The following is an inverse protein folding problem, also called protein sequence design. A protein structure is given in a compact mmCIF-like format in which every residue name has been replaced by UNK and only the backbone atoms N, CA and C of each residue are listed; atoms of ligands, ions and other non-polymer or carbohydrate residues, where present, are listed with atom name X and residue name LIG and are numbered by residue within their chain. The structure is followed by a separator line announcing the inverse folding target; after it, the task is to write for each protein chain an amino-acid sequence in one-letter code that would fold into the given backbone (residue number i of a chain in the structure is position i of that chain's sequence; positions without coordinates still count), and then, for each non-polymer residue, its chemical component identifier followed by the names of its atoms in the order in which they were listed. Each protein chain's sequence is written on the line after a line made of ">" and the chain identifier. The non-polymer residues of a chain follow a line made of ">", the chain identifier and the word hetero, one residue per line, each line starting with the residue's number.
data_IF_308159353387
#
_entry.id   IF_308159353387
#
_cell.length_a   1.000
_cell.length_b   1.000
_cell.length_c   1.000
_cell.angle_alpha   90.00
_cell.angle_beta   90.00
_cell.angle_gamma   90.00
#
_symmetry.space_group_name_H-M   'P 1'
#
loop_
_entity.id
_entity.type
_entity.pdbx_description
1 polymer ?
#
# COMPACT_ATOMS: atom_id res chain seq x y z
N UNK A 1 8.91 0.42 -16.41
CA UNK A 1 10.44 -0.08 -16.99
C UNK A 1 11.04 -1.46 -16.83
N UNK A 2 11.45 -2.20 -17.82
CA UNK A 2 11.81 -3.49 -17.84
C UNK A 2 13.44 -3.64 -17.28
N UNK A 3 13.04 -4.73 -15.70
CA UNK A 3 14.62 -4.80 -14.75
C UNK A 3 14.85 -6.40 -14.50
N UNK A 4 15.51 -6.89 -14.24
CA UNK A 4 15.54 -8.19 -13.61
C UNK A 4 15.21 -7.84 -12.40
N UNK A 5 14.39 -8.86 -11.73
CA UNK A 5 13.20 -8.70 -10.70
C UNK A 5 13.87 -9.32 -9.88
N UNK A 6 14.89 -9.96 -9.44
CA UNK A 6 15.76 -10.91 -8.09
C UNK A 6 16.75 -10.37 -7.96
N UNK A 7 16.97 -10.64 -7.09
CA UNK A 7 18.39 -10.18 -5.72
C UNK A 7 19.54 -10.88 -6.26
N UNK A 8 19.21 -11.97 -7.71
CA UNK A 8 19.85 -13.57 -7.84
C UNK A 8 19.04 -13.56 -8.87
N UNK A 9 20.23 -13.77 -9.96
CA UNK A 9 19.16 -14.59 -11.27
C UNK A 9 18.96 -15.75 -11.04
N UNK A 10 17.62 -16.32 -11.45
CA UNK A 10 16.80 -17.42 -11.00
C UNK A 10 17.67 -18.77 -11.49
N UNK A 11 17.76 -18.48 -12.98
CA UNK A 11 18.96 -18.88 -14.07
C UNK A 11 20.18 -19.12 -14.43
N UNK A 12 21.56 -18.98 -13.88
CA UNK A 12 22.48 -18.96 -13.78
C UNK A 12 22.67 -19.39 -15.31
N UNK A 13 22.44 -20.07 -15.86
CA UNK A 13 22.64 -20.40 -17.24
C UNK A 13 21.95 -19.23 -18.32
N UNK A 14 20.53 -18.57 -18.03
CA UNK A 14 19.84 -17.40 -18.58
C UNK A 14 20.08 -16.28 -17.80
N UNK A 15 20.20 -15.76 -18.09
CA UNK A 15 19.97 -14.30 -17.27
C UNK A 15 18.87 -13.05 -18.06
N UNK A 16 18.27 -13.50 -18.67
CA UNK A 16 17.17 -13.25 -19.49
C UNK A 16 15.94 -13.59 -18.66
N UNK A 17 15.76 -14.98 -17.97
CA UNK A 17 14.92 -15.23 -17.78
C UNK A 17 13.90 -14.59 -16.96
N UNK A 18 14.27 -14.15 -16.08
CA UNK A 18 13.67 -13.25 -14.87
C UNK A 18 13.45 -11.47 -15.54
N UNK A 19 13.51 -11.30 -16.81
CA UNK A 19 12.86 -9.87 -17.12
C UNK A 19 11.46 -10.09 -17.28
N UNK A 20 11.12 -8.80 -16.33
CA UNK A 20 9.86 -8.22 -16.10
C UNK A 20 9.46 -7.04 -15.73
N UNK A 21 8.62 -6.65 -15.45
CA UNK A 21 7.91 -5.58 -14.81
C UNK A 21 8.90 -5.06 -13.51
N UNK A 22 9.30 -3.93 -13.64
CA UNK A 22 10.45 -3.87 -11.99
C UNK A 22 9.87 -3.53 -10.76
N UNK A 23 10.37 -4.41 -10.10
CA UNK A 23 9.30 -4.28 -8.71
C UNK A 23 9.27 -3.23 -7.58
N UNK A 24 10.05 -2.34 -8.47
CA UNK A 24 9.45 -0.92 -8.07
C UNK A 24 9.02 0.15 -8.89
N UNK A 25 8.19 -0.72 -10.24
CA UNK A 25 7.03 0.44 -10.38
C UNK A 25 5.83 0.26 -10.22
N UNK A 26 6.11 1.70 -9.61
CA UNK A 26 4.94 2.74 -9.81
C UNK A 26 4.12 3.15 -10.83
N UNK A 27 2.41 2.39 -11.37
CA UNK A 27 2.19 3.18 -12.48
C UNK A 27 1.72 4.44 -12.29
N UNK A 28 0.96 4.58 -10.93
CA UNK A 28 0.85 6.08 -10.63
C UNK A 28 1.44 6.93 -8.88
N UNK A 29 2.08 7.78 -9.14
CA UNK A 29 2.24 8.17 -8.30
C UNK A 29 1.88 10.22 -8.09
N UNK A 30 1.39 10.06 -7.22
CA UNK A 30 0.61 11.53 -7.30
C UNK A 30 1.01 12.37 -5.34
N UNK A 31 1.73 13.54 -5.19
CA UNK A 31 2.01 14.05 -4.38
C UNK A 31 1.60 15.72 -4.61
N UNK A 32 0.74 15.82 -3.63
CA UNK A 32 0.20 17.33 -3.39
C UNK A 32 0.95 18.16 -1.93
N UNK A 33 1.87 19.01 -2.16
CA UNK A 33 1.91 20.23 -0.77
C UNK A 33 1.25 21.17 -1.17
N UNK A 34 0.91 21.77 -0.73
CA UNK A 34 0.36 23.25 -0.14
C UNK A 34 0.14 24.41 0.72
N UNK A 35 0.23 25.31 1.39
CA UNK A 35 0.00 25.77 1.86
C UNK A 35 -1.40 27.36 1.60
N UNK A 36 -2.47 27.39 2.03
CA UNK A 36 -3.32 28.25 2.06
C UNK A 36 -4.01 29.01 3.49
N UNK A 37 -3.97 30.47 3.09
CA UNK A 37 -4.40 30.99 3.99
C UNK A 37 -5.91 30.78 3.99
N UNK A 38 -6.36 31.42 4.99
CA UNK A 38 -7.96 31.22 4.49
C UNK A 38 -8.66 32.27 4.33
N UNK A 39 -9.47 32.84 3.85
CA UNK A 39 -9.73 34.10 3.36
C UNK A 39 -11.12 34.20 4.45
N UNK A 40 -11.66 33.32 5.31
CA UNK A 40 -12.83 33.88 6.34
C UNK A 40 -12.39 34.42 7.28
N UNK A 41 -13.39 35.00 8.00
CA UNK A 41 -12.73 35.55 9.43
C UNK A 41 -13.21 37.03 8.90
N UNK A 42 -13.62 37.44 8.33
CA UNK A 42 -14.04 38.72 8.20
C UNK A 42 -15.71 39.60 7.97
N UNK A 43 -16.40 38.32 8.86
CA UNK A 43 -18.45 38.86 9.27
C UNK A 43 -18.04 39.97 10.18
N UNK A 44 -19.05 40.90 10.11
CA UNK A 44 -19.32 41.83 11.28
C UNK A 44 -19.48 41.01 12.72
N UNK A 45 -19.61 40.49 13.01
CA UNK A 45 -19.10 39.57 14.26
C UNK A 45 -17.40 39.75 14.93
N UNK A 46 -17.39 40.73 15.85
CA UNK A 46 -15.88 40.86 15.98
C UNK A 46 -15.04 39.36 17.03
N UNK A 47 -15.57 38.57 17.58
CA UNK A 47 -15.34 37.90 18.42
C UNK A 47 -15.55 36.27 17.06
N UNK A 48 -16.14 36.32 16.63
CA UNK A 48 -16.19 35.19 15.86
C UNK A 48 -15.17 35.26 14.43
N UNK A 49 -15.15 36.68 14.21
CA UNK A 49 -13.64 36.90 13.21
C UNK A 49 -12.49 36.63 14.43
N UNK A 50 -12.26 36.83 15.30
CA UNK A 50 -11.07 36.74 16.75
C UNK A 50 -11.42 35.39 16.46
N UNK A 51 -11.72 34.58 16.18
CA UNK A 51 -11.34 33.00 16.69
C UNK A 51 -11.94 32.32 15.57
N UNK A 52 -11.72 32.76 13.95
CA UNK A 52 -12.37 31.91 13.18
C UNK A 52 -11.25 32.30 12.49
N UNK A 53 -11.27 33.36 12.25
CA UNK A 53 -9.75 34.21 10.88
C UNK A 53 -8.77 33.81 10.92
N UNK A 54 -7.75 34.24 10.35
CA UNK A 54 -5.88 34.47 9.97
C UNK A 54 -5.67 33.00 10.24
N UNK A 55 -6.17 31.55 10.37
CA UNK A 55 -5.76 30.15 9.73
C UNK A 55 -5.21 30.00 8.75
N UNK A 56 -4.28 29.46 8.85
CA UNK A 56 -3.25 28.71 7.37
C UNK A 56 -3.39 27.25 8.02
N UNK A 57 -3.68 26.45 6.27
CA UNK A 57 -3.76 25.43 6.35
C UNK A 57 -2.36 24.90 5.70
N UNK A 58 -1.80 23.95 5.86
CA UNK A 58 -0.87 23.16 4.80
C UNK A 58 -1.40 21.87 4.65
N UNK A 59 -1.67 21.51 3.77
CA UNK A 59 -2.11 19.86 3.49
C UNK A 59 -0.81 19.15 2.54
N UNK A 60 -0.70 18.09 3.16
CA UNK A 60 0.36 16.87 2.39
C UNK A 60 -0.42 15.98 1.79
N UNK A 61 -0.73 15.65 0.58
CA UNK A 61 -1.44 14.30 0.10
C UNK A 61 -0.30 13.58 -0.65
N UNK A 62 -0.49 12.51 -0.59
CA UNK A 62 0.50 11.04 -1.20
C UNK A 62 -0.49 10.54 -1.12
N UNK A 63 -0.42 9.95 -2.73
CA UNK A 63 -1.17 8.69 -3.36
C UNK A 63 -0.39 7.82 -4.53
N UNK A 64 -0.67 6.78 -3.85
CA UNK A 64 0.20 5.66 -5.07
C UNK A 64 0.06 4.51 -5.74
N UNK A 65 -0.33 3.77 -6.63
CA UNK A 65 -0.64 2.62 -6.95
C UNK A 65 0.40 1.59 -6.16
N UNK A 66 0.51 0.02 -6.05
CA UNK A 66 0.41 -0.41 -5.46
C UNK A 66 1.77 -1.33 -6.29
N UNK A 67 2.61 -1.77 -5.82
CA UNK A 67 3.93 -2.13 -6.18
C UNK A 67 3.81 -3.58 -7.20
N UNK A 68 4.12 -3.95 -7.94
CA UNK A 68 4.09 -5.25 -8.66
C UNK A 68 4.26 -6.56 -7.66
N UNK A 69 3.40 -7.48 -7.96
CA UNK A 69 3.88 -8.88 -7.08
C UNK A 69 4.32 -9.22 -7.86
N UNK A 70 5.54 -10.95 -7.17
CA UNK A 70 5.70 -11.89 -7.65
C UNK A 70 4.80 -12.75 -7.01
N UNK A 71 3.84 -13.80 -7.93
CA UNK A 71 3.83 -14.89 -7.75
C UNK A 71 4.85 -15.97 -7.74
N UNK A 72 5.38 -16.56 -6.28
CA UNK A 72 6.63 -17.56 -6.49
C UNK A 72 6.17 -19.00 -6.63
N UNK A 73 6.72 -19.71 -7.14
CA UNK A 73 6.64 -20.84 -7.43
C UNK A 73 7.32 -21.56 -5.97
N UNK A 74 8.24 -20.89 -5.28
CA UNK A 74 8.07 -21.22 -3.94
C UNK A 74 9.46 -22.35 -3.70
N UNK A 75 10.21 -23.05 -4.59
CA UNK A 75 11.01 -23.97 -3.98
C UNK A 75 12.66 -23.52 -3.79
N UNK A 76 12.80 -22.45 -4.67
CA UNK A 76 14.16 -22.23 -4.85
C UNK A 76 14.92 -22.99 -5.25
N UNK A 77 14.48 -24.08 -5.80
CA UNK A 77 15.37 -25.11 -6.13
C UNK A 77 15.06 -25.17 -7.80
N UNK A 78 14.22 -24.73 -8.51
CA UNK A 78 14.05 -24.85 -9.79
C UNK A 78 15.00 -24.92 -10.47
N UNK A 79 15.80 -24.24 -10.62
CA UNK A 79 17.76 -24.26 -10.97
C UNK A 79 18.38 -25.02 -10.43
N UNK A 80 18.12 -25.65 -9.32
CA UNK A 80 19.45 -26.33 -8.17
C UNK A 80 20.21 -24.76 -7.48
N UNK A 81 19.34 -23.82 -7.30
CA UNK A 81 19.91 -22.65 -7.13
C UNK A 81 19.64 -22.54 -5.17
N UNK A 82 20.45 -22.61 -4.43
CA UNK A 82 20.28 -21.93 -2.99
C UNK A 82 19.47 -20.93 -2.13
N UNK A 83 18.44 -21.31 -1.85
CA UNK A 83 17.42 -20.77 -0.59
C UNK A 83 17.77 -19.58 -0.99
N UNK A 84 17.32 -19.29 -1.98
CA UNK A 84 16.54 -17.22 -1.78
C UNK A 84 16.00 -16.69 -2.94
N UNK A 85 16.02 -17.36 -4.35
CA UNK A 85 15.63 -16.49 -5.61
C UNK A 85 14.75 -17.67 -6.12
N UNK A 86 13.57 -17.40 -5.55
CA UNK A 86 12.32 -18.28 -6.39
C UNK A 86 11.59 -17.95 -7.77
N UNK A 87 11.56 -18.71 -8.37
CA UNK A 87 11.38 -18.23 -10.08
C UNK A 87 9.59 -17.51 -9.83
N UNK A 88 9.26 -16.49 -10.74
CA UNK A 88 8.45 -15.99 -10.84
C UNK A 88 7.45 -17.27 -11.75
N UNK A 89 6.16 -18.10 -10.96
CA UNK A 89 5.50 -18.82 -11.64
C UNK A 89 4.70 -18.38 -13.14
N UNK A 90 4.25 -19.00 -13.19
CA UNK A 90 3.52 -19.17 -14.97
C UNK A 90 2.16 -19.20 -15.14
N UNK A 91 1.10 -17.35 -15.56
CA UNK A 91 0.49 -17.69 -15.67
C UNK A 91 0.27 -18.32 -17.06
N UNK A 92 -1.03 -19.42 -16.63
CA UNK A 92 -1.86 -20.06 -17.63
C UNK A 92 -2.92 -19.47 -18.54
N UNK A 93 -3.77 -17.99 -18.12
CA UNK A 93 -4.67 -17.41 -18.61
C UNK A 93 -3.96 -15.92 -18.38
N UNK A 94 -4.51 -14.90 -19.27
CA UNK A 94 -4.55 -13.23 -18.88
C UNK A 94 -4.86 -13.40 -17.74
N UNK A 95 -4.32 -12.71 -16.46
CA UNK A 95 -5.16 -12.43 -15.11
C UNK A 95 -5.03 -10.73 -14.81
N UNK A 96 -6.26 -10.26 -14.52
CA UNK A 96 -6.03 -8.86 -14.43
C UNK A 96 -7.41 -8.54 -13.60
N UNK A 97 -6.77 -9.44 -12.13
CA UNK A 97 -7.61 -9.05 -10.98
C UNK A 97 -6.64 -7.57 -10.71
N UNK A 98 -8.62 -6.65 -9.98
CA UNK A 98 -8.00 -5.77 -8.95
C UNK A 98 -7.27 -5.91 -7.82
N UNK A 99 -6.80 -4.78 -7.28
CA UNK A 99 -6.29 -4.86 -6.13
C UNK A 99 -6.20 -3.88 -5.08
N UNK A 100 -8.06 -3.89 -4.60
CA UNK A 100 -8.60 -3.43 -3.86
C UNK A 100 -9.11 -4.76 -2.42
N UNK A 101 -9.18 -4.38 -1.73
CA UNK A 101 -9.14 -4.89 -0.37
C UNK A 101 -11.10 -5.28 -0.72
N UNK A 102 -10.97 -6.89 -0.31
CA UNK A 102 -12.30 -7.68 -0.55
C UNK A 102 -12.43 -7.96 0.84
N UNK A 103 -13.39 -7.86 1.61
CA UNK A 103 -13.93 -8.19 2.90
C UNK A 103 -15.12 -9.58 2.88
N UNK A 104 -14.95 -10.08 4.01
CA UNK A 104 -15.85 -11.35 4.13
C UNK A 104 -15.53 -12.83 3.62
N UNK A 105 -14.09 -12.33 2.80
CA UNK A 105 -13.44 -13.46 2.33
C UNK A 105 -12.71 -14.39 3.04
N UNK A 106 -13.57 -16.02 3.15
CA UNK A 106 -12.56 -17.10 3.72
C UNK A 106 -12.05 -17.93 3.25
N UNK A 107 -11.84 -17.65 1.78
CA UNK A 107 -10.84 -18.60 1.03
C UNK A 107 -11.93 -20.00 0.73
N UNK A 108 -11.06 -20.99 -0.25
CA UNK A 108 -11.55 -21.96 -0.49
C UNK A 108 -10.91 -23.31 0.22
N UNK A 109 -12.04 -23.73 1.23
CA UNK A 109 -11.84 -24.71 2.68
C UNK A 109 -11.37 -26.51 1.34
N UNK A 110 -11.46 -26.59 0.19
CA UNK A 110 -11.35 -27.80 -0.28
C UNK A 110 -9.86 -27.41 -0.75
N UNK A 111 -9.62 -26.27 -1.83
CA UNK A 111 -8.37 -26.49 -2.31
C UNK A 111 -7.33 -25.75 -1.25
N UNK A 112 -7.37 -25.09 0.14
CA UNK A 112 -7.30 -24.80 1.11
C UNK A 112 -6.48 -23.16 0.77
N UNK A 113 -7.04 -22.48 -0.43
CA UNK A 113 -6.27 -21.53 -0.84
C UNK A 113 -6.98 -20.04 -0.48
N UNK A 114 -6.47 -19.30 0.84
CA UNK A 114 -7.02 -17.96 1.09
C UNK A 114 -7.41 -18.26 2.41
N UNK A 115 -7.35 -19.85 2.91
CA UNK A 115 -8.40 -19.82 4.00
C UNK A 115 -8.17 -19.42 5.52
N UNK A 116 -6.44 -18.83 5.47
CA UNK A 116 -6.36 -18.00 6.80
C UNK A 116 -7.24 -16.95 6.35
N UNK A 117 -7.76 -16.52 5.66
CA UNK A 117 -8.65 -14.94 5.52
C UNK A 117 -10.09 -15.50 6.17
N UNK A 118 -10.25 -16.83 6.88
CA UNK A 118 -11.79 -17.15 6.88
C UNK A 118 -11.67 -16.10 8.13
N UNK A 119 -12.83 -15.49 8.80
CA UNK A 119 -13.18 -14.93 10.33
C UNK A 119 -13.47 -15.98 11.17
N UNK A 120 -14.60 -17.28 10.58
CA UNK A 120 -14.97 -18.24 11.46
C UNK A 120 -13.54 -18.65 12.20
N UNK A 121 -12.30 -18.68 11.75
CA UNK A 121 -11.26 -19.67 11.97
C UNK A 121 -10.32 -18.42 12.68
N UNK A 122 -10.38 -17.45 12.85
CA UNK A 122 -9.47 -16.38 13.17
C UNK A 122 -8.79 -15.53 12.40
N UNK A 123 -9.22 -15.57 10.98
CA UNK A 123 -8.51 -14.22 10.25
C UNK A 123 -9.26 -13.46 10.28
N UNK A 124 -8.72 -12.19 9.26
CA UNK A 124 -9.39 -11.12 8.97
C UNK A 124 -10.53 -11.02 8.22
N UNK A 125 -10.86 -11.83 7.50
CA UNK A 125 -11.91 -11.55 6.67
C UNK A 125 -11.41 -10.90 5.48
N UNK A 126 -10.39 -10.63 5.51
CA UNK A 126 -9.70 -9.10 4.55
C UNK A 126 -9.00 -10.68 3.60
N UNK A 127 -9.08 -10.42 1.98
CA UNK A 127 -8.26 -10.39 1.22
C UNK A 127 -7.72 -9.54 -0.53
N UNK A 128 -6.93 -9.54 -1.10
CA UNK A 128 -6.74 -8.29 -2.28
C UNK A 128 -7.60 -9.00 -3.30
N UNK A 129 -7.97 -10.16 -3.04
CA UNK A 129 -8.93 -10.96 -4.63
C UNK A 129 -10.12 -11.32 -4.02
N UNK A 130 -11.33 -11.02 -4.63
CA UNK A 130 -12.44 -11.53 -4.21
C UNK A 130 -13.04 -13.07 -4.58
N UNK A 131 -12.07 -13.63 -4.98
CA UNK A 131 -11.84 -15.16 -5.24
C UNK A 131 -10.43 -15.66 -5.55
N UNK A 132 -9.90 -15.57 -4.10
CA UNK A 132 -8.16 -15.97 -4.04
C UNK A 132 -8.18 -17.46 -4.88
N UNK A 133 -8.65 -18.14 -4.87
CA UNK A 133 -8.95 -19.72 -5.44
C UNK A 133 -8.55 -19.47 -7.36
N UNK A 134 -9.85 -18.84 -7.47
CA UNK A 134 -9.93 -18.51 -9.11
C UNK A 134 -8.45 -17.87 -9.59
N UNK A 135 -7.63 -17.16 -8.86
CA UNK A 135 -6.75 -16.15 -9.12
C UNK A 135 -5.54 -17.03 -8.73
N UNK A 136 -5.27 -18.40 -7.78
CA UNK A 136 -4.54 -19.47 -7.34
C UNK A 136 -4.13 -19.89 -9.18
N UNK A 137 -5.53 -20.89 -9.09
CA UNK A 137 -5.65 -21.65 -10.49
C UNK A 137 -4.95 -21.41 -11.54
N UNK A 138 -5.12 -19.82 -11.66
CA UNK A 138 -4.45 -19.04 -13.11
C UNK A 138 -3.02 -19.42 -13.42
N UNK A 139 -2.11 -20.04 -12.23
CA UNK A 139 -0.62 -20.13 -12.16
C UNK A 139 -0.66 -21.39 -11.84
N UNK A 140 0.47 -21.76 -12.88
CA UNK A 140 1.28 -22.90 -12.41
C UNK A 140 2.65 -22.88 -12.21
N UNK A 141 3.52 -24.05 -11.24
CA UNK A 141 4.78 -23.69 -11.37
C UNK A 141 5.83 -23.85 -12.52
N UNK A 142 7.20 -23.75 -12.54
CA UNK A 142 7.89 -23.47 -13.58
C UNK A 142 7.92 -25.03 -14.19
N UNK A 143 8.55 -24.98 -15.37
CA UNK A 143 8.54 -26.56 -16.04
C UNK A 143 9.77 -26.26 -16.29
N UNK A 144 10.97 -26.77 -15.94
CA UNK A 144 12.14 -26.48 -16.28
C UNK A 144 12.48 -26.96 -18.05
N UNK A 145 11.80 -27.61 -18.03
CA UNK A 145 12.24 -28.12 -19.45
C UNK A 145 11.78 -27.33 -20.75
N UNK A 146 10.26 -26.71 -20.53
CA UNK A 146 9.87 -26.45 -21.39
C UNK A 146 9.68 -24.74 -21.14
N UNK A 147 9.46 -24.57 -20.13
CA UNK A 147 8.80 -22.90 -19.77
C UNK A 147 10.59 -21.86 -20.14
N UNK A 148 10.57 -20.71 -20.60
CA UNK A 148 11.95 -20.32 -21.06
C UNK A 148 12.19 -18.49 -20.60
N UNK A 149 11.34 -18.56 -19.84
CA UNK A 149 11.20 -17.41 -19.01
C UNK A 149 9.93 -17.46 -17.83
N UNK A 150 10.65 -16.73 -16.37
CA UNK A 150 9.52 -16.51 -15.54
C UNK A 150 8.54 -15.44 -15.67
N UNK A 151 7.25 -15.22 -14.52
CA UNK A 151 6.83 -13.99 -14.79
C UNK A 151 6.78 -13.41 -13.57
N UNK A 152 7.15 -12.18 -13.22
CA UNK A 152 7.03 -11.14 -12.27
C UNK A 152 6.28 -9.80 -12.59
N UNK A 153 5.32 -9.44 -11.72
CA UNK A 153 4.49 -8.06 -12.24
C UNK A 153 3.24 -8.54 -12.27
N UNK A 154 3.20 -9.33 -12.79
CA UNK A 154 1.34 -9.82 -13.24
C UNK A 154 0.18 -9.13 -12.32
N UNK A 155 0.46 -9.65 -11.20
CA UNK A 155 -0.45 -9.03 -9.86
C UNK A 155 0.04 -7.70 -9.39
N UNK A 156 -0.43 -7.21 -9.02
CA UNK A 156 -0.20 -5.65 -8.73
C UNK A 156 -0.91 -5.88 -6.99
N UNK A 157 -0.13 -5.23 -5.88
CA UNK A 157 -0.18 -4.84 -4.37
C UNK A 157 -1.39 -3.67 -4.21
N UNK A 158 -1.42 -3.12 -3.20
CA UNK A 158 -2.23 -2.60 -2.57
C UNK A 158 -2.11 -0.67 -3.03
N UNK A 159 -2.79 -0.23 -3.70
CA UNK A 159 -2.87 1.23 -3.91
C UNK A 159 -3.02 1.52 -2.27
N UNK A 160 -2.33 3.07 -1.88
CA UNK A 160 -2.64 3.69 -0.39
C UNK A 160 -2.14 5.10 -0.90
N UNK A 161 -3.16 5.84 -0.35
CA UNK A 161 -3.15 7.31 -0.08
C UNK A 161 -3.48 7.76 1.61
N UNK A 162 -2.75 8.94 1.71
CA UNK A 162 -2.54 9.36 2.92
C UNK A 162 -2.77 11.14 2.79
N UNK A 163 -3.97 11.74 3.88
CA UNK A 163 -3.36 12.76 3.67
C UNK A 163 -3.21 13.47 5.41
N UNK A 164 -2.12 14.16 5.40
CA UNK A 164 -1.69 15.02 6.54
C UNK A 164 -2.00 16.25 6.19
N UNK A 165 -2.19 16.82 7.42
CA UNK A 165 -2.64 18.43 7.53
C UNK A 165 -2.22 19.05 8.59
N UNK A 166 -1.55 20.43 8.52
CA UNK A 166 -1.30 20.96 9.90
C UNK A 166 -2.26 22.71 9.42
N UNK A 167 -2.73 23.09 10.71
CA UNK A 167 -3.53 24.04 10.39
C UNK A 167 -2.75 25.01 11.89
N UNK A 168 -2.58 26.32 11.28
CA UNK A 168 -1.88 27.03 12.52
C UNK A 168 -2.64 28.54 12.25
N UNK A 169 -2.50 29.22 13.44
CA UNK A 169 -2.89 30.33 13.14
C UNK A 169 -2.18 31.35 14.62
N UNK A 170 -2.09 32.69 14.31
CA UNK A 170 -1.20 33.68 15.17
C UNK A 170 -2.30 34.38 15.77
N UNK A 171 -2.36 34.37 17.05
CA UNK A 171 -3.34 35.06 18.00
C UNK A 171 -2.17 36.18 18.79
N UNK A 172 -2.24 37.74 18.01
CA UNK A 172 -1.89 39.10 18.81
C UNK A 172 -2.98 39.33 20.22
N UNK A 173 -1.99 39.59 21.20
CA UNK A 173 -2.83 40.06 22.08
C UNK A 173 -2.35 41.63 22.49
N UNK A 174 -0.96 42.42 22.42
CA UNK A 174 -0.30 43.51 22.33
C UNK A 174 0.57 43.54 21.21
N UNK A 175 1.42 44.28 21.31
CA UNK A 175 3.12 44.58 20.34
C UNK A 175 4.07 44.08 20.55
N UNK A 176 4.41 43.10 21.89
CA UNK A 176 5.19 42.83 22.46
C UNK A 176 4.06 40.79 22.20
N UNK A 177 3.19 40.97 22.78
CA UNK A 177 2.87 39.51 23.37
C UNK A 177 2.06 38.69 22.14
N UNK A 178 2.55 37.50 21.71
CA UNK A 178 1.23 36.98 20.65
C UNK A 178 1.71 35.57 20.78
N UNK A 179 0.89 34.53 20.98
CA UNK A 179 0.94 33.65 20.79
C UNK A 179 0.49 32.65 19.73
N UNK A 180 1.08 31.40 18.85
CA UNK A 180 0.79 30.47 17.94
C UNK A 180 0.28 29.32 18.01
N UNK A 181 -0.64 28.86 17.84
CA UNK A 181 -1.61 27.79 18.11
C UNK A 181 -1.07 27.24 16.80
N UNK A 182 -0.82 25.70 16.86
CA UNK A 182 -0.98 24.99 15.58
C UNK A 182 -1.35 23.56 16.13
N UNK A 183 -2.16 22.83 15.24
CA UNK A 183 -3.15 21.81 15.35
C UNK A 183 -2.17 20.50 14.38
N UNK A 184 -1.57 19.74 14.38
CA UNK A 184 -1.13 18.75 13.43
C UNK A 184 -1.92 17.62 13.71
N UNK A 185 -2.48 17.06 12.21
CA UNK A 185 -3.25 15.67 11.62
C UNK A 185 -2.39 14.86 10.88
N UNK A 186 -1.63 14.14 11.68
CA UNK A 186 -1.30 12.48 10.69
C UNK A 186 -2.30 11.92 10.47
N UNK A 187 -2.36 11.50 8.90
CA UNK A 187 -3.30 10.71 8.84
C UNK A 187 -5.01 11.30 9.74
N UNK A 188 -5.61 12.30 8.75
CA UNK A 188 -6.66 13.07 9.22
C UNK A 188 -8.12 12.32 9.07
N UNK A 189 -7.89 11.52 7.90
CA UNK A 189 -9.27 10.60 7.58
C UNK A 189 -9.11 9.84 8.59
N UNK A 190 -7.90 9.17 9.33
CA UNK A 190 -8.00 7.86 10.24
C UNK A 190 -8.10 6.35 9.10
N UNK A 191 -7.79 6.82 7.65
CA UNK A 191 -7.93 5.89 6.49
C UNK A 191 -6.83 5.26 7.18
N UNK A 192 -6.95 3.36 6.88
CA UNK A 192 -5.84 2.10 6.95
C UNK A 192 -5.65 2.04 5.68
N UNK A 193 -4.34 2.36 5.68
CA UNK A 193 -3.21 1.27 4.70
C UNK A 193 -2.91 0.09 5.11
N UNK A 194 -3.10 -0.99 4.16
CA UNK A 194 -3.29 -2.68 4.31
C UNK A 194 -1.22 -2.41 3.55
N UNK A 195 -0.85 -3.61 4.37
CA UNK A 195 0.61 -4.14 3.57
C UNK A 195 0.41 -5.12 2.36
N UNK A 196 0.73 -5.26 1.80
CA UNK A 196 0.98 -6.40 0.07
C UNK A 196 1.01 -7.93 0.88
N UNK A 197 -0.02 -8.30 0.27
CA UNK A 197 -0.05 -9.74 1.11
C UNK A 197 0.85 -10.54 0.09
N UNK A 198 1.14 -12.01 0.71
CA UNK A 198 2.00 -13.09 -0.16
C UNK A 198 0.73 -13.93 -1.17
N UNK A 199 1.65 -13.88 -2.47
CA UNK A 199 0.91 -14.42 -3.11
C UNK A 199 1.98 -15.49 -3.96
N UNK A 200 2.27 -16.47 -2.62
CA UNK A 200 3.30 -17.66 -3.09
C UNK A 200 2.50 -19.07 -3.32
N UNK A 201 2.54 -19.87 -4.47
CA UNK A 201 1.91 -21.06 -4.54
C UNK A 201 2.49 -22.60 -3.38
N UNK A 202 3.41 -21.71 -2.57
CA UNK A 202 3.86 -23.16 -1.71
C UNK A 202 3.37 -22.51 -0.64
N UNK A 203 2.20 -21.84 -0.24
CA UNK A 203 1.37 -21.32 0.70
C UNK A 203 0.04 -20.57 0.65
N UNK A 204 -0.47 -21.84 -0.19
CA UNK A 204 -2.31 -21.64 -0.55
C UNK A 204 -2.69 -20.92 0.46
N UNK A 205 -2.97 -21.56 1.99
CA UNK A 205 -3.65 -20.65 2.68
C UNK A 205 -3.59 -19.72 3.14
N UNK A 206 -2.57 -19.11 2.71
CA UNK A 206 -2.09 -17.12 3.03
C UNK A 206 -1.95 -16.68 1.70
N UNK A 207 -2.53 -16.98 0.69
CA UNK A 207 -2.33 -16.28 -0.94
C UNK A 207 -3.57 -15.33 -1.39
N UNK A 208 -3.15 -14.15 -1.33
CA UNK A 208 -3.68 -13.01 -0.97
C UNK A 208 -4.08 -12.11 -0.06
N UNK A 209 -4.16 -13.22 1.31
CA UNK A 209 -4.63 -12.78 2.77
C UNK A 209 -4.16 -11.54 3.53
N UNK A 210 -5.02 -10.33 3.52
CA UNK A 210 -4.27 -9.26 4.11
C UNK A 210 -4.58 -8.97 5.58
N UNK A 211 -3.21 -9.09 6.47
CA UNK A 211 -2.88 -9.43 7.39
C UNK A 211 -2.58 -8.41 8.33
N UNK A 212 -2.53 -7.41 7.91
CA UNK A 212 -1.87 -6.25 8.96
C UNK A 212 -2.06 -4.86 8.10
N UNK A 213 -2.07 -3.92 8.99
CA UNK A 213 -1.98 -2.57 8.64
C UNK A 213 -0.31 -2.09 7.88
N UNK A 214 -0.25 -0.73 7.46
CA UNK A 214 0.78 -0.32 7.15
C UNK A 214 1.40 1.04 7.85
N UNK A 215 0.23 1.29 8.07
CA UNK A 215 0.52 2.97 8.82
C UNK A 215 -0.32 2.91 9.97
N UNK A 216 -0.04 3.91 11.07
CA UNK A 216 -0.60 4.67 12.27
C UNK A 216 -1.89 4.69 11.86
N UNK A 217 -2.94 4.61 13.34
CA UNK A 217 -3.64 5.50 13.31
C UNK A 217 -3.69 6.98 13.48
N UNK A 218 -4.72 7.39 13.14
CA UNK A 218 -4.78 9.11 13.25
C UNK A 218 -3.86 9.40 14.99
N UNK A 219 -2.93 10.84 14.16
CA UNK A 219 -1.71 11.34 15.40
C UNK A 219 -2.62 12.62 15.45
N UNK A 220 -2.86 13.06 16.57
CA UNK A 220 -3.08 15.26 16.79
C UNK A 220 -2.55 15.55 17.54
N UNK A 221 -1.72 16.39 16.86
CA UNK A 221 -0.86 17.20 17.99
C UNK A 221 -1.04 18.59 17.83
N UNK A 222 -1.11 19.15 18.79
CA UNK A 222 -1.63 20.55 19.36
C UNK A 222 -0.07 21.44 20.08
N UNK A 223 0.19 22.43 19.37
CA UNK A 223 1.38 23.23 19.84
C UNK A 223 0.99 24.95 20.09
N UNK A 224 1.42 25.02 21.37
CA UNK A 224 1.38 26.53 21.68
C UNK A 224 2.58 27.49 21.69
N UNK A 225 2.70 28.24 21.20
CA UNK A 225 4.02 28.91 21.43
C UNK A 225 4.09 30.40 22.03
N UNK A 226 4.54 31.22 22.93
CA UNK A 226 4.55 32.47 23.30
C UNK A 226 5.15 33.13 22.89
N UNK A 227 5.43 34.41 22.29
CA UNK A 227 6.63 35.53 21.91
C UNK A 227 5.95 36.29 22.58
N UNK A 228 6.71 37.04 23.35
CA UNK A 228 7.12 38.24 24.50
C UNK A 228 8.35 39.50 24.23
#
# INVERSE_FOLDING_TARGET
>A
MNQDQDTAGTNAFNLRYDYGTSIFDRKYVFNLLGSYQLPFGHSGNKVLNQIAGGWSISPIFSAYSGLPLKVTDGSGQEFGQGTSSSAGAIPLVKVTPGNSVHYGVAGNSVTQVGTSANPGAGGTGLNIFADPNAIYSSFRPIQVSVDTTSQAGILRGMAHWNLDLSAARKFKFTERVSTTFTAQFFNIFNHVMFVDPSVSLQSPTTFGVIGSQLNAPRIIELGLHLDF
#
